data_IF_390785526674
#
_entry.id   IF_390785526674
#
_cell.length_a   1.000
_cell.length_b   1.000
_cell.length_c   1.000
_cell.angle_alpha   90.00
_cell.angle_beta   90.00
_cell.angle_gamma   90.00
#
_symmetry.space_group_name_H-M   'P 1'
#
loop_
_entity.id
_entity.type
_entity.pdbx_description
1 polymer ?
#
# COMPACT_ATOMS: atom_id res chain seq x y z
N UNK A 1 4.86 -19.30 10.73
CA UNK A 1 5.40 -19.71 8.82
C UNK A 1 4.10 -18.19 8.68
N UNK A 2 4.70 -17.42 7.87
CA UNK A 2 3.42 -16.31 7.26
C UNK A 2 2.99 -17.11 6.10
N UNK A 3 1.68 -16.38 6.00
CA UNK A 3 0.96 -16.94 4.97
C UNK A 3 0.77 -16.19 3.80
N UNK A 4 1.33 -15.81 2.84
CA UNK A 4 1.35 -14.67 1.83
C UNK A 4 -0.72 -14.69 1.89
N UNK A 5 -1.31 -15.47 1.72
CA UNK A 5 -2.69 -15.19 1.90
C UNK A 5 -3.48 -14.11 2.60
N UNK A 6 -2.60 -13.70 3.60
CA UNK A 6 -3.37 -13.09 4.86
C UNK A 6 -3.05 -11.78 4.54
N UNK A 7 -1.69 -11.50 3.56
CA UNK A 7 -1.26 -10.00 3.24
C UNK A 7 -2.50 -8.77 2.52
N UNK A 8 -2.40 -8.08 2.91
CA UNK A 8 -3.66 -6.49 2.52
C UNK A 8 -2.51 -5.77 2.40
N UNK A 9 -3.11 -4.62 2.01
CA UNK A 9 -2.38 -3.12 1.52
C UNK A 9 -3.70 -2.23 1.90
N UNK A 10 -3.45 -1.13 2.78
CA UNK A 10 -4.13 0.05 3.52
C UNK A 10 -3.41 1.26 2.89
N UNK A 11 -4.26 1.55 1.86
CA UNK A 11 -4.02 2.77 1.60
C UNK A 11 -4.97 4.18 2.09
N UNK A 12 -4.32 5.08 2.48
CA UNK A 12 -4.66 6.27 3.18
C UNK A 12 -4.19 7.15 2.09
N UNK A 13 -5.78 7.95 2.43
CA UNK A 13 -4.87 9.64 1.87
C UNK A 13 -5.70 10.92 2.52
N UNK A 14 -4.83 11.76 2.86
CA UNK A 14 -4.70 12.80 3.72
C UNK A 14 -5.06 11.87 5.03
N UNK A 15 -4.75 11.06 5.63
CA UNK A 15 -5.28 10.58 7.12
C UNK A 15 -6.42 9.37 7.13
N UNK A 16 -7.23 9.68 6.15
CA UNK A 16 -8.45 9.11 5.96
C UNK A 16 -8.11 7.11 4.93
N UNK A 17 -8.72 6.05 5.62
CA UNK A 17 -8.58 5.20 4.24
C UNK A 17 -9.24 5.14 3.38
N UNK A 18 -8.66 4.89 2.79
CA UNK A 18 -9.17 5.33 0.82
C UNK A 18 -9.61 3.64 0.41
N UNK A 19 -8.95 2.55 0.61
CA UNK A 19 -8.90 1.43 0.37
C UNK A 19 -8.05 0.52 0.69
N UNK A 20 -8.92 -0.79 1.25
CA UNK A 20 -7.76 -2.19 1.65
C UNK A 20 -7.82 -3.31 0.36
N UNK A 21 -6.82 -3.66 -0.26
CA UNK A 21 -6.92 -4.52 -1.14
C UNK A 21 -6.44 -5.49 -0.54
N UNK A 22 -6.68 -7.13 -0.62
CA UNK A 22 -5.75 -8.10 -0.51
C UNK A 22 -4.97 -8.12 -1.47
N UNK A 23 -3.75 -8.38 -0.91
CA UNK A 23 -2.49 -8.73 -1.55
C UNK A 23 -2.22 -10.41 -1.98
N UNK A 24 -2.50 -11.24 -0.41
CA UNK A 24 -1.73 -12.43 -0.74
C UNK A 24 -2.77 -13.58 -1.49
N UNK A 25 -4.28 -13.16 -1.57
CA UNK A 25 -5.24 -13.35 -2.69
C UNK A 25 -5.44 -12.91 -3.65
N UNK A 26 -5.24 -11.82 -4.36
CA UNK A 26 -4.54 -11.56 -5.65
C UNK A 26 -4.06 -12.07 -6.32
N UNK A 27 -4.65 -11.93 -7.50
CA UNK A 27 -3.95 -12.25 -8.63
C UNK A 27 -4.51 -11.70 -9.93
N UNK A 28 -3.55 -11.17 -11.16
CA UNK A 28 -3.27 -10.60 -12.26
C UNK A 28 -2.75 -9.17 -11.83
N UNK A 29 -3.68 -8.49 -12.34
CA UNK A 29 -2.92 -7.02 -12.39
C UNK A 29 -4.43 -6.31 -12.30
N UNK A 30 -4.09 -5.22 -11.51
CA UNK A 30 -5.12 -4.33 -11.33
C UNK A 30 -4.44 -2.80 -11.52
N UNK A 31 -4.96 -1.47 -12.10
CA UNK A 31 -4.32 -0.01 -12.19
C UNK A 31 -5.81 0.34 -11.77
N UNK A 32 -5.04 1.59 -10.75
CA UNK A 32 -5.94 2.53 -10.78
C UNK A 32 -5.55 3.87 -10.21
N UNK A 33 -6.21 5.07 -10.36
CA UNK A 33 -5.16 6.09 -10.06
C UNK A 33 -6.11 7.07 -8.93
N UNK A 34 -5.39 7.69 -8.09
CA UNK A 34 -5.94 8.40 -6.67
C UNK A 34 -5.58 9.63 -7.13
N UNK A 35 -6.44 10.48 -7.19
CA UNK A 35 -6.76 12.05 -7.40
C UNK A 35 -7.12 12.63 -6.53
N UNK A 36 -6.42 13.67 -6.40
CA UNK A 36 -6.66 14.48 -4.90
C UNK A 36 -6.32 16.02 -5.07
N UNK A 37 -6.90 17.05 -4.97
CA UNK A 37 -6.29 18.37 -5.34
C UNK A 37 -4.74 18.73 -5.00
N UNK A 38 -4.02 17.93 -4.91
CA UNK A 38 -2.48 18.30 -4.44
C UNK A 38 -1.98 17.18 -5.83
N UNK A 39 -2.44 16.54 -6.67
CA UNK A 39 -2.27 15.66 -7.63
C UNK A 39 -2.81 14.37 -7.46
N UNK A 40 -1.95 13.86 -8.51
CA UNK A 40 -2.48 12.12 -8.58
C UNK A 40 -1.05 11.21 -8.16
N UNK A 41 -1.32 9.65 -8.53
CA UNK A 41 -0.71 8.72 -7.92
C UNK A 41 -1.56 7.76 -8.49
N UNK A 42 -1.02 7.30 -9.72
CA UNK A 42 -1.25 5.72 -10.71
C UNK A 42 -0.85 4.42 -8.90
N UNK A 43 -1.86 3.71 -8.82
CA UNK A 43 -1.19 2.91 -8.33
C UNK A 43 -1.51 1.08 -8.85
N UNK A 44 -0.77 -0.17 -8.83
CA UNK A 44 -0.92 -0.49 -9.61
C UNK A 44 -0.54 -2.11 -8.34
N UNK A 45 -1.34 -3.22 -8.50
CA UNK A 45 -1.22 -4.09 -7.84
C UNK A 45 -1.12 -5.36 -8.90
N UNK A 46 -0.51 -6.04 -8.67
CA UNK A 46 0.33 -7.38 -9.76
C UNK A 46 0.28 -8.34 -8.60
N UNK A 47 0.09 -9.49 -8.89
CA UNK A 47 -0.05 -10.80 -7.85
C UNK A 47 0.08 -10.31 -6.10
N UNK A 48 1.36 -10.67 -5.73
CA UNK A 48 0.69 -10.14 -4.07
C UNK A 48 1.39 -8.57 -4.08
N UNK A 49 2.24 -8.34 -4.79
CA UNK A 49 2.90 -6.72 -4.41
C UNK A 49 1.72 -5.57 -5.29
N UNK A 50 2.16 -4.36 -4.78
CA UNK A 50 1.41 -3.12 -4.50
C UNK A 50 2.66 -1.90 -4.68
N UNK A 51 2.28 -0.89 -5.88
CA UNK A 51 3.46 -0.02 -6.25
C UNK A 51 2.68 0.90 -6.93
N UNK A 52 3.11 2.60 -6.66
CA UNK A 52 3.03 3.52 -7.15
C UNK A 52 3.87 3.35 -8.56
N UNK A 53 3.64 3.30 -9.54
CA UNK A 53 3.78 3.43 -10.98
C UNK A 53 4.35 5.11 -11.95
N UNK A 54 3.32 5.73 -11.37
CA UNK A 54 3.09 6.67 -11.79
C UNK A 54 2.68 7.92 -11.10
N UNK A 55 3.26 9.27 -10.98
CA UNK A 55 2.48 10.37 -9.60
C UNK A 55 3.26 11.39 -10.47
N UNK A 56 2.57 12.57 -10.03
CA UNK A 56 3.02 14.33 -10.63
C UNK A 56 3.50 15.07 -9.69
N UNK A 57 4.11 14.16 -8.61
CA UNK A 57 4.86 15.36 -7.27
C UNK A 57 6.57 14.96 -7.82
N UNK A 58 6.68 15.92 -7.86
CA UNK A 58 8.40 16.78 -8.22
C UNK A 58 9.26 15.65 -7.46
N UNK A 59 9.41 14.71 -6.79
CA UNK A 59 9.94 14.21 -6.34
C UNK A 59 10.80 12.59 -6.63
N UNK A 60 9.40 12.49 -6.71
CA UNK A 60 9.54 11.08 -7.18
C UNK A 60 9.47 10.30 -6.80
N UNK A 61 9.37 9.90 -5.42
CA UNK A 61 10.13 9.53 -3.97
C UNK A 61 9.06 8.06 -3.97
N UNK A 62 7.70 8.34 -4.06
CA UNK A 62 6.97 6.93 -4.33
C UNK A 62 6.82 6.49 -5.18
N UNK A 63 7.48 6.88 -6.40
CA UNK A 63 7.44 5.99 -7.65
C UNK A 63 8.52 5.23 -7.39
N UNK A 64 9.52 5.62 -6.76
CA UNK A 64 11.26 5.13 -6.59
C UNK A 64 10.64 4.07 -5.70
N UNK A 65 10.17 4.04 -4.59
CA UNK A 65 9.87 2.44 -3.52
C UNK A 65 9.62 1.90 -4.18
N UNK A 66 9.55 1.91 -5.84
CA UNK A 66 8.73 0.23 -5.97
C UNK A 66 7.81 -0.41 -5.70
N UNK A 67 7.82 -1.69 -5.59
CA UNK A 67 6.71 -2.63 -5.54
C UNK A 67 6.77 -3.23 -4.13
N UNK A 68 5.78 -3.21 -3.03
CA UNK A 68 6.43 -3.77 -1.66
C UNK A 68 5.28 -4.79 -1.85
N UNK A 69 5.56 -5.61 -0.98
CA UNK A 69 5.06 -7.01 -0.32
C UNK A 69 4.96 -7.41 0.59
N UNK A 70 5.73 -7.40 1.39
CA UNK A 70 5.76 -7.87 2.79
C UNK A 70 5.25 -7.34 4.17
N UNK A 71 4.57 -7.02 4.74
CA UNK A 71 4.22 -7.03 6.15
C UNK A 71 5.26 -5.77 6.87
N UNK A 72 4.43 -4.68 7.05
CA UNK A 72 5.62 -3.25 7.45
C UNK A 72 6.23 -2.68 6.35
N UNK A 73 6.29 -3.12 5.27
CA UNK A 73 6.55 -1.92 3.70
C UNK A 73 6.22 -0.68 3.81
N UNK A 74 5.91 0.10 3.37
CA UNK A 74 5.33 1.58 3.31
C UNK A 74 5.97 2.14 1.78
N UNK A 75 5.11 2.65 1.27
CA UNK A 75 5.01 3.77 -0.08
C UNK A 75 4.54 4.92 0.39
N UNK A 76 4.99 6.21 0.35
CA UNK A 76 4.48 7.31 1.13
C UNK A 76 5.03 8.01 -0.18
N UNK A 77 3.75 9.20 -0.52
CA UNK A 77 3.74 10.44 -1.28
C UNK A 77 3.14 11.86 -0.14
N UNK A 78 4.72 11.83 -0.05
CA UNK A 78 3.86 13.14 0.75
C UNK A 78 3.46 14.55 0.55
N UNK A 79 3.61 15.06 -0.37
CA UNK A 79 2.93 15.99 -1.40
C UNK A 79 1.59 15.55 -1.74
N UNK A 80 1.26 14.45 -2.16
CA UNK A 80 -0.17 14.47 -1.97
C UNK A 80 -0.68 13.44 -0.75
N UNK A 81 0.50 13.27 -0.01
CA UNK A 81 -0.76 12.49 1.49
C UNK A 81 -1.34 11.38 1.17
N UNK A 82 -0.25 10.37 0.38
CA UNK A 82 -0.87 8.97 -0.17
C UNK A 82 0.20 7.85 0.70
N UNK A 83 -0.59 7.59 1.50
CA UNK A 83 0.56 6.23 1.83
C UNK A 83 0.33 4.70 1.77
N UNK A 84 0.50 4.39 1.53
CA UNK A 84 0.62 2.42 1.24
C UNK A 84 1.46 1.82 2.23
N UNK A 85 0.25 0.82 3.14
CA UNK A 85 1.34 0.19 4.42
C UNK A 85 0.60 -1.53 3.64
N UNK A 86 1.23 -1.90 4.02
CA UNK A 86 1.53 -3.79 4.11
C UNK A 86 1.40 -3.98 5.17
N UNK A 87 0.05 -4.76 5.39
CA UNK A 87 -0.13 -5.26 6.59
C UNK A 87 -0.61 -7.17 6.51
N UNK A 88 -0.23 -7.32 7.72
CA UNK A 88 -0.59 -8.95 7.65
C UNK A 88 -1.93 -9.31 8.78
N UNK A 89 -2.80 -10.00 8.17
CA UNK A 89 -4.26 -10.21 8.97
C UNK A 89 -3.47 -11.66 9.49
N UNK A 90 -3.16 -11.51 10.94
CA UNK A 90 -2.59 -12.93 11.67
C UNK A 90 -3.07 -12.89 12.86
N UNK A 91 -3.94 -13.93 12.81
CA UNK A 91 -4.62 -14.08 13.98
C UNK A 91 -3.60 -14.39 15.34
N UNK A 92 -2.49 -14.91 14.36
CA UNK A 92 -1.89 -15.84 15.50
C UNK A 92 -0.44 -14.39 16.37
N UNK A 93 -0.48 -13.47 15.65
CA UNK A 93 -0.05 -12.65 16.02
C UNK A 93 0.12 -11.99 17.57
N UNK A 94 0.88 -11.74 18.49
CA UNK A 94 0.31 -11.49 20.01
C UNK A 94 0.50 -9.87 19.52
N UNK A 95 -0.10 -9.95 19.82
CA UNK A 95 0.09 -8.83 19.51
C UNK A 95 0.55 -7.60 20.02
N UNK A 96 0.59 -7.95 19.75
CA UNK A 96 1.46 -7.18 20.07
C UNK A 96 1.09 -6.10 20.50
N UNK A 97 1.03 -6.33 20.73
CA UNK A 97 1.47 -5.16 21.06
C UNK A 97 1.26 -4.75 21.33
N UNK A 98 1.57 -4.61 21.65
CA UNK A 98 0.88 -3.79 22.52
C UNK A 98 1.25 -3.05 22.61
N UNK A 99 1.53 -2.71 22.51
CA UNK A 99 1.37 -1.98 22.59
C UNK A 99 0.52 -1.19 23.53
N UNK A 100 0.41 -1.34 23.82
CA UNK A 100 -0.22 -0.81 24.20
C UNK A 100 0.05 -0.69 25.32
#
# INVERSE_FOLDING_TARGET
LADSSQTYAVITVDGAVYKTIPLGSHSGTNMFTIQTAAGYNTIVVREHEIGVVEADCPDQICVDEGFISKPGQTAVCLPHKVLIEVKADNADEPDIIPAR
#
